data_IF_763903520149
#
_entry.id   IF_763903520149
#
_cell.length_a   1.000
_cell.length_b   1.000
_cell.length_c   1.000
_cell.angle_alpha   90.00
_cell.angle_beta   90.00
_cell.angle_gamma   90.00
#
_symmetry.space_group_name_H-M   'P 1'
#
loop_
_entity.id
_entity.type
_entity.pdbx_description
1 polymer ?
#
# COMPACT_ATOMS: atom_id res chain seq x y z
N UNK A 1 0.53 15.12 1.01
CA UNK A 1 -0.34 15.37 0.24
C UNK A 1 -0.72 16.39 -1.10
N UNK A 2 -0.30 17.87 -0.62
CA UNK A 2 0.07 18.47 -1.53
C UNK A 2 0.42 18.34 -3.19
N UNK A 3 1.73 17.32 -3.23
CA UNK A 3 1.94 16.54 -4.44
C UNK A 3 0.94 15.40 -5.09
N UNK A 4 0.43 15.07 -4.54
CA UNK A 4 -0.47 14.09 -4.59
C UNK A 4 -2.18 14.94 -5.61
N UNK A 5 -2.58 15.62 -4.84
CA UNK A 5 -3.82 16.97 -5.73
C UNK A 5 -2.91 17.33 -6.69
N UNK A 6 -1.97 17.60 -6.83
CA UNK A 6 -1.58 19.04 -8.19
C UNK A 6 -1.12 17.92 -9.22
N UNK A 7 -1.44 16.40 -8.83
CA UNK A 7 -1.05 15.44 -10.15
C UNK A 7 -2.70 15.38 -10.59
N UNK A 8 -3.92 15.15 -9.43
CA UNK A 8 -5.24 15.10 -10.20
C UNK A 8 -5.65 15.92 -10.45
N UNK A 9 -5.43 17.24 -10.24
CA UNK A 9 -5.28 18.60 -10.63
C UNK A 9 -5.59 18.71 -12.13
N UNK A 10 -3.72 18.19 -12.84
CA UNK A 10 -3.78 18.67 -13.43
C UNK A 10 -4.25 17.73 -14.91
N UNK A 11 -4.56 16.81 -14.61
CA UNK A 11 -5.29 15.75 -15.12
C UNK A 11 -6.69 16.11 -15.75
N UNK A 12 -7.25 16.43 -14.42
CA UNK A 12 -8.91 17.09 -14.70
C UNK A 12 -9.08 18.52 -15.65
N UNK A 13 -7.99 19.84 -15.54
CA UNK A 13 -8.08 20.58 -16.19
C UNK A 13 -7.13 20.16 -17.64
N UNK A 14 -6.34 19.35 -18.21
CA UNK A 14 -6.39 18.74 -19.20
C UNK A 14 -7.63 18.44 -19.95
N UNK A 15 -8.53 17.62 -19.29
CA UNK A 15 -9.71 16.97 -19.67
C UNK A 15 -10.72 18.01 -20.74
N UNK A 16 -10.87 18.59 -19.44
CA UNK A 16 -12.30 19.65 -19.78
C UNK A 16 -12.08 20.70 -20.85
N UNK A 17 -10.89 20.98 -21.31
CA UNK A 17 -10.25 21.79 -22.60
C UNK A 17 -10.67 20.72 -23.72
N UNK A 18 -10.74 20.29 -23.79
CA UNK A 18 -11.45 19.15 -25.62
C UNK A 18 -12.48 18.56 -25.70
N UNK A 19 -13.41 19.10 -24.93
CA UNK A 19 -15.00 18.60 -24.79
C UNK A 19 -15.56 20.52 -25.49
N UNK A 20 -15.45 20.32 -26.47
CA UNK A 20 -16.85 21.83 -27.25
C UNK A 20 -18.25 21.55 -26.65
N UNK A 21 -18.95 22.13 -25.85
CA UNK A 21 -20.06 22.36 -25.45
C UNK A 21 -21.33 21.50 -26.15
N UNK A 22 -21.43 20.26 -25.51
CA UNK A 22 -22.55 19.44 -26.60
C UNK A 22 -24.02 20.34 -26.02
N UNK A 23 -25.07 21.28 -26.58
CA UNK A 23 -26.34 20.74 -26.28
C UNK A 23 -26.99 19.77 -26.29
N UNK A 24 -26.55 19.10 -25.23
CA UNK A 24 -27.41 18.30 -24.66
C UNK A 24 -28.57 18.65 -23.56
N UNK A 25 -29.78 17.99 -23.94
CA UNK A 25 -30.89 18.33 -22.74
C UNK A 25 -31.02 17.36 -22.40
N UNK A 26 -29.85 16.73 -21.45
CA UNK A 26 -29.96 15.91 -20.41
C UNK A 26 -31.58 15.95 -19.72
N UNK A 27 -31.66 15.18 -19.40
CA UNK A 27 -32.49 14.37 -18.95
C UNK A 27 -32.49 14.44 -17.38
N UNK A 28 -32.12 15.19 -16.65
CA UNK A 28 -31.47 15.29 -15.26
C UNK A 28 -32.01 13.83 -14.66
N UNK A 29 -31.32 12.47 -14.53
CA UNK A 29 -31.34 11.30 -13.42
C UNK A 29 -32.44 12.07 -12.45
N UNK A 30 -33.58 11.88 -11.88
CA UNK A 30 -33.94 12.05 -10.52
C UNK A 30 -33.32 11.23 -9.55
N UNK A 31 -32.10 11.55 -8.85
CA UNK A 31 -31.93 11.42 -7.29
C UNK A 31 -31.83 12.41 -6.67
N UNK A 32 -31.72 12.03 -5.33
CA UNK A 32 -31.48 12.96 -4.64
C UNK A 32 -30.16 12.81 -3.38
N UNK A 33 -29.80 14.09 -3.09
CA UNK A 33 -28.37 13.79 -2.64
C UNK A 33 -28.02 14.12 -0.63
N UNK A 34 -28.20 13.23 -0.16
CA UNK A 34 -27.77 13.24 1.27
C UNK A 34 -26.67 13.91 1.11
N UNK A 35 -26.32 14.72 1.70
CA UNK A 35 -24.91 15.65 2.77
C UNK A 35 -24.42 14.72 3.41
N UNK A 36 -22.94 14.13 3.05
CA UNK A 36 -22.01 13.55 3.87
C UNK A 36 -20.70 13.79 3.79
N UNK A 37 -19.98 13.96 5.10
CA UNK A 37 -18.80 13.66 4.75
C UNK A 37 -17.60 13.25 4.85
N UNK A 38 -17.02 12.16 4.77
CA UNK A 38 -15.98 11.01 4.85
C UNK A 38 -14.44 10.92 3.69
N UNK A 39 -13.58 10.95 4.24
CA UNK A 39 -12.22 10.27 3.39
C UNK A 39 -12.54 8.97 3.01
N UNK A 40 -13.08 8.76 1.66
CA UNK A 40 -12.94 7.07 1.43
C UNK A 40 -11.27 7.45 -0.15
N UNK A 41 -11.35 6.33 -0.35
CA UNK A 41 -9.86 6.14 -0.91
C UNK A 41 -10.46 5.56 -2.53
N UNK A 42 -9.76 5.83 -3.97
CA UNK A 42 -9.71 5.49 -4.64
C UNK A 42 -9.12 4.14 -5.20
N UNK A 43 -10.05 2.85 -5.81
CA UNK A 43 -9.55 1.43 -5.88
C UNK A 43 -9.56 1.47 -7.29
N UNK A 44 -9.39 0.18 -8.13
CA UNK A 44 -9.13 -0.06 -9.61
C UNK A 44 -10.73 0.32 -10.56
N UNK A 45 -11.64 0.20 -9.44
CA UNK A 45 -12.59 -0.03 -10.08
C UNK A 45 -13.43 1.88 -10.15
N UNK A 46 -12.29 2.70 -9.55
CA UNK A 46 -12.64 3.92 -9.62
C UNK A 46 -12.81 4.67 -11.08
N UNK A 47 -13.50 5.40 -11.58
CA UNK A 47 -14.24 6.43 -12.63
C UNK A 47 -15.13 7.70 -11.95
N UNK A 48 -14.46 8.67 -12.43
CA UNK A 48 -14.77 9.89 -12.23
C UNK A 48 -15.72 10.41 -13.41
N UNK A 49 -17.35 10.75 -12.82
CA UNK A 49 -18.50 10.99 -13.34
C UNK A 49 -18.92 12.41 -13.74
N UNK A 50 -19.50 13.24 -14.52
CA UNK A 50 -19.74 14.63 -14.70
C UNK A 50 -21.36 14.56 -13.57
N UNK A 51 -21.86 13.28 -14.16
CA UNK A 51 -23.44 13.17 -13.17
C UNK A 51 -23.44 11.82 -12.43
N UNK A 52 -24.29 11.80 -11.75
CA UNK A 52 -24.71 10.26 -10.97
C UNK A 52 -25.24 9.09 -11.97
N UNK A 53 -24.47 9.09 -13.00
CA UNK A 53 -24.68 8.04 -14.25
C UNK A 53 -23.65 7.54 -14.78
N UNK A 54 -23.43 6.15 -14.92
CA UNK A 54 -22.01 5.45 -15.65
C UNK A 54 -22.19 6.49 -16.91
N UNK A 55 -22.83 7.15 -17.75
CA UNK A 55 -22.66 7.31 -19.40
C UNK A 55 -21.61 8.70 -19.08
N UNK A 56 -21.79 9.39 -18.06
CA UNK A 56 -20.91 10.48 -17.79
C UNK A 56 -19.84 10.74 -18.04
N UNK A 57 -19.14 9.43 -18.23
CA UNK A 57 -17.56 9.59 -18.15
C UNK A 57 -16.19 10.68 -18.17
N UNK A 58 -16.44 11.20 -16.99
CA UNK A 58 -15.06 12.29 -17.05
C UNK A 58 -13.10 11.80 -17.59
N UNK A 59 -13.08 10.90 -16.13
CA UNK A 59 -12.34 10.35 -16.42
C UNK A 59 -12.14 8.74 -15.89
N UNK A 60 -11.65 8.03 -17.02
CA UNK A 60 -12.19 6.51 -17.05
C UNK A 60 -11.17 5.80 -16.39
N UNK A 61 -10.00 6.65 -15.86
CA UNK A 61 -9.01 5.56 -14.86
C UNK A 61 -8.73 6.09 -14.26
N UNK A 62 -8.29 6.16 -12.79
CA UNK A 62 -7.74 6.92 -11.74
C UNK A 62 -7.06 5.97 -10.60
N UNK A 63 -5.75 6.61 -10.30
CA UNK A 63 -5.10 5.53 -9.96
C UNK A 63 -5.20 4.89 -8.47
N UNK A 64 -5.17 4.11 -8.06
CA UNK A 64 -5.53 3.07 -6.75
C UNK A 64 -5.39 4.47 -5.59
N UNK A 65 -5.76 4.02 -4.13
CA UNK A 65 -5.82 4.68 -2.98
C UNK A 65 -5.41 6.18 -2.81
N UNK A 66 -6.08 6.78 -3.61
CA UNK A 66 -5.79 8.17 -3.53
C UNK A 66 -6.96 8.33 -2.82
N UNK A 67 -6.57 9.35 -1.79
CA UNK A 67 -7.83 9.63 -0.70
C UNK A 67 -8.31 11.01 -1.53
N UNK A 68 -10.26 10.54 -1.15
CA UNK A 68 -11.50 11.45 -1.96
C UNK A 68 -12.16 12.08 -0.64
N UNK A 69 -12.24 13.34 -0.79
CA UNK A 69 -13.37 13.60 0.36
C UNK A 69 -14.70 13.77 -0.45
N UNK A 70 -15.85 12.73 0.08
CA UNK A 70 -16.62 12.64 0.02
C UNK A 70 -17.75 14.02 0.31
N UNK A 71 -18.59 14.43 -0.10
CA UNK A 71 -19.51 15.26 0.26
C UNK A 71 -20.88 14.98 0.03
N UNK A 72 -21.60 13.81 -0.06
CA UNK A 72 -22.47 13.54 -0.68
C UNK A 72 -22.85 12.34 -1.13
N UNK A 73 -24.05 11.41 -0.42
CA UNK A 73 -24.43 10.11 -0.73
C UNK A 73 -25.68 10.76 -1.82
N UNK A 74 -25.79 9.45 -3.26
CA UNK A 74 -26.87 9.65 -3.75
C UNK A 74 -27.92 8.63 -3.63
N UNK A 75 -28.76 9.04 -3.94
CA UNK A 75 -30.20 7.59 -3.78
C UNK A 75 -30.05 6.65 -4.48
N UNK A 76 -29.26 7.00 -5.30
CA UNK A 76 -28.61 5.71 -6.58
C UNK A 76 -27.53 5.07 -6.89
N UNK A 77 -26.70 5.26 -5.65
CA UNK A 77 -25.28 4.83 -5.15
C UNK A 77 -24.43 5.20 -5.58
N UNK A 78 -24.30 6.41 -5.69
CA UNK A 78 -23.04 6.93 -6.15
C UNK A 78 -22.75 8.16 -4.96
N UNK A 79 -21.25 8.37 -5.12
CA UNK A 79 -20.81 9.17 -3.85
C UNK A 79 -20.53 10.60 -4.70
N UNK A 80 -20.78 11.70 -4.25
CA UNK A 80 -20.70 12.76 -4.52
C UNK A 80 -19.22 13.50 -4.41
N UNK A 81 -18.59 13.83 -5.06
CA UNK A 81 -17.50 14.54 -4.33
C UNK A 81 -17.11 16.04 -5.12
N UNK A 82 -15.89 16.38 -4.24
CA UNK A 82 -15.17 17.43 -4.60
C UNK A 82 -14.42 18.02 -5.40
N UNK A 83 -14.03 18.28 -6.26
CA UNK A 83 -12.58 18.52 -6.80
C UNK A 83 -12.45 19.55 -7.35
N UNK A 84 -11.49 20.55 -6.57
CA UNK A 84 -11.52 22.37 -6.96
C UNK A 84 -12.85 23.51 -7.28
N UNK A 85 -13.80 22.69 -6.12
CA UNK A 85 -14.57 23.28 -6.51
C UNK A 85 -15.70 23.13 -7.49
N UNK A 86 -15.86 21.43 -7.85
CA UNK A 86 -16.13 21.11 -8.97
C UNK A 86 -17.27 20.15 -8.35
N UNK A 87 -18.01 19.73 -8.90
CA UNK A 87 -19.05 18.40 -7.88
C UNK A 87 -18.94 17.55 -9.19
N UNK A 88 -18.26 16.26 -8.71
CA UNK A 88 -18.22 15.24 -9.38
C UNK A 88 -18.74 14.23 -8.59
N UNK A 89 -18.93 12.86 -9.72
CA UNK A 89 -19.62 11.60 -8.94
C UNK A 89 -18.61 10.47 -8.82
N UNK A 90 -18.62 9.37 -8.43
CA UNK A 90 -18.07 8.44 -8.34
C UNK A 90 -19.16 7.16 -8.06
N UNK A 91 -19.40 5.89 -8.77
CA UNK A 91 -20.05 5.13 -8.63
C UNK A 91 -19.74 4.25 -6.93
N UNK A 92 -20.56 3.38 -6.14
CA UNK A 92 -20.02 3.25 -5.01
C UNK A 92 -19.16 2.25 -4.81
N UNK A 93 -19.24 1.44 -5.74
CA UNK A 93 -18.06 0.53 -5.98
C UNK A 93 -16.59 0.67 -6.08
N UNK A 94 -16.89 2.34 -6.36
CA UNK A 94 -15.17 2.53 -6.69
C UNK A 94 -14.55 3.50 -5.76
N UNK A 95 -14.78 3.39 -4.58
CA UNK A 95 -14.50 4.00 -3.24
C UNK A 95 -14.61 2.85 -2.00
N UNK A 96 -13.42 2.94 -1.52
CA UNK A 96 -13.82 1.77 -0.52
C UNK A 96 -13.39 2.86 1.02
N UNK A 97 -13.50 2.22 2.20
CA UNK A 97 -13.41 2.90 3.06
C UNK A 97 -12.00 3.07 4.01
N UNK A 98 -10.66 2.55 3.29
CA UNK A 98 -9.87 2.32 3.47
C UNK A 98 -8.69 2.15 2.41
N UNK A 99 -7.53 2.60 2.43
CA UNK A 99 -6.84 2.14 1.57
C UNK A 99 -6.42 1.16 1.53
N UNK A 100 -6.50 0.61 0.49
CA UNK A 100 -6.20 -0.72 -0.38
C UNK A 100 -4.77 -1.14 0.30
N UNK A 101 -3.92 -0.25 -0.06
CA UNK A 101 -2.57 -0.32 0.26
C UNK A 101 -2.41 -0.90 1.59
N UNK A 102 -2.91 0.10 2.77
CA UNK A 102 -3.13 -0.29 3.79
C UNK A 102 -3.53 -1.55 4.42
N UNK A 103 -4.93 -2.16 4.22
CA UNK A 103 -5.59 -2.92 3.90
C UNK A 103 -4.55 -4.71 3.46
N UNK A 104 -3.61 -3.90 2.78
CA UNK A 104 -2.61 -5.13 1.89
C UNK A 104 -1.78 -5.53 2.81
N UNK A 105 -1.08 -4.43 3.26
CA UNK A 105 -0.25 -4.36 4.56
C UNK A 105 -0.81 -5.00 6.09
N UNK A 106 -1.84 -4.94 6.04
CA UNK A 106 -2.28 -4.97 7.40
C UNK A 106 -2.67 -6.84 7.23
N UNK A 107 -3.10 -7.06 6.02
CA UNK A 107 -2.81 -8.63 5.93
C UNK A 107 -2.01 -9.36 6.11
N UNK A 108 -0.55 -8.52 5.34
CA UNK A 108 0.71 -9.12 5.76
C UNK A 108 1.55 -9.37 6.61
N UNK A 109 0.73 -8.26 7.73
CA UNK A 109 0.88 -8.00 9.37
C UNK A 109 0.37 -9.64 10.20
N UNK A 110 -0.69 -9.30 9.85
CA UNK A 110 -1.28 -10.82 10.84
C UNK A 110 -0.81 -11.85 10.02
N UNK A 111 -0.13 -12.62 8.78
CA UNK A 111 0.17 -14.06 8.45
C UNK A 111 1.45 -13.49 9.37
N UNK A 112 2.21 -12.50 8.97
CA UNK A 112 3.64 -12.35 9.63
C UNK A 112 3.14 -12.67 10.98
N UNK A 113 2.86 -12.28 11.66
CA UNK A 113 2.34 -12.31 13.28
C UNK A 113 1.99 -13.94 13.37
N UNK A 114 1.22 -14.53 12.84
CA UNK A 114 0.98 -15.66 13.02
C UNK A 114 2.45 -16.36 12.93
N UNK A 115 3.21 -16.23 12.50
CA UNK A 115 4.41 -17.10 12.45
C UNK A 115 5.19 -17.15 14.01
N UNK A 116 5.13 -16.01 14.58
CA UNK A 116 5.05 -16.77 15.94
C UNK A 116 5.21 -18.00 16.52
N UNK A 117 3.80 -18.47 15.99
CA UNK A 117 3.14 -19.81 16.36
C UNK A 117 4.43 -20.72 15.65
N UNK A 118 5.43 -20.48 14.90
CA UNK A 118 6.06 -21.54 14.38
C UNK A 118 7.28 -21.26 14.51
N UNK A 119 7.87 -19.29 15.39
CA UNK A 119 9.03 -18.97 15.44
C UNK A 119 9.19 -18.25 16.49
N UNK A 120 8.77 -18.76 18.30
CA UNK A 120 8.34 -18.31 18.98
C UNK A 120 9.84 -17.11 19.69
N UNK A 121 9.53 -15.91 20.63
CA UNK A 121 10.42 -15.59 20.67
C UNK A 121 11.40 -16.03 21.75
N UNK A 122 13.02 -15.78 21.56
CA UNK A 122 13.62 -16.49 22.05
C UNK A 122 14.24 -17.97 21.60
N UNK A 123 13.59 -18.64 20.73
CA UNK A 123 13.63 -19.44 19.56
C UNK A 123 15.21 -19.49 19.02
N UNK A 124 15.82 -21.01 19.76
CA UNK A 124 17.39 -20.72 19.22
C UNK A 124 17.43 -20.92 17.36
N UNK A 125 18.02 -19.81 16.98
CA UNK A 125 17.97 -19.72 15.57
C UNK A 125 19.29 -19.31 14.99
N UNK A 126 20.32 -20.06 14.49
CA UNK A 126 21.87 -19.97 13.87
C UNK A 126 21.78 -19.89 12.61
N UNK A 127 23.59 -19.67 12.37
CA UNK A 127 23.52 -20.10 11.08
C UNK A 127 23.76 -21.40 10.66
N UNK A 128 23.31 -22.46 11.34
CA UNK A 128 22.92 -23.30 11.16
C UNK A 128 21.72 -23.75 10.29
N UNK A 129 20.92 -23.20 10.80
CA UNK A 129 19.56 -23.27 9.91
C UNK A 129 19.37 -22.77 8.43
N UNK A 130 19.22 -23.32 7.31
CA UNK A 130 18.70 -22.91 6.37
C UNK A 130 17.24 -23.08 6.10
N UNK A 131 16.89 -22.00 5.20
CA UNK A 131 15.77 -21.55 4.08
C UNK A 131 16.00 -21.90 2.78
N UNK A 132 15.65 -22.40 1.57
CA UNK A 132 15.16 -21.93 0.91
C UNK A 132 14.28 -21.11 0.27
N UNK A 133 14.55 -20.01 -0.49
CA UNK A 133 13.43 -18.82 -0.43
C UNK A 133 12.77 -18.86 -1.97
N UNK A 134 11.75 -18.55 -2.18
CA UNK A 134 10.39 -18.74 -2.93
C UNK A 134 10.44 -16.98 -3.98
N UNK A 135 11.59 -16.47 -3.13
CA UNK A 135 10.70 -14.61 -3.65
C UNK A 135 12.04 -14.59 -5.08
N UNK A 136 12.78 -15.29 -4.67
CA UNK A 136 13.83 -15.41 -6.01
C UNK A 136 14.64 -15.24 -6.35
N UNK A 137 15.44 -13.94 -5.55
CA UNK A 137 16.39 -13.26 -5.93
C UNK A 137 17.59 -13.96 -5.39
N UNK A 138 17.63 -14.98 -4.32
CA UNK A 138 18.56 -15.72 -3.54
C UNK A 138 17.65 -17.18 -4.02
N UNK A 139 18.60 -18.24 -3.88
CA UNK A 139 18.33 -19.45 -3.68
C UNK A 139 17.53 -19.45 -2.23
N UNK A 140 18.51 -19.35 -1.46
CA UNK A 140 18.01 -19.28 0.37
C UNK A 140 19.06 -18.43 0.68
N UNK A 141 19.10 -18.27 1.84
CA UNK A 141 19.64 -17.73 3.02
C UNK A 141 19.86 -18.77 4.44
N UNK A 142 20.71 -18.78 5.53
CA UNK A 142 21.35 -19.23 6.40
C UNK A 142 20.80 -18.17 7.52
N UNK A 143 20.91 -18.25 8.79
CA UNK A 143 20.58 -17.61 9.98
C UNK A 143 19.56 -16.44 9.74
N UNK A 144 19.81 -15.08 9.89
CA UNK A 144 19.09 -13.99 9.34
C UNK A 144 18.44 -14.08 8.58
N UNK A 145 18.87 -14.28 7.45
CA UNK A 145 18.56 -14.30 5.73
C UNK A 145 17.50 -15.41 5.75
N UNK A 146 17.78 -16.92 6.39
CA UNK A 146 16.98 -17.99 6.37
C UNK A 146 15.14 -17.26 7.39
N UNK A 147 15.50 -17.11 8.18
CA UNK A 147 14.42 -16.78 9.11
C UNK A 147 13.47 -15.69 8.30
N UNK A 148 14.50 -14.29 7.59
CA UNK A 148 13.35 -13.36 7.33
C UNK A 148 12.60 -14.01 6.03
N UNK A 149 13.61 -14.82 4.88
CA UNK A 149 12.93 -15.56 3.87
C UNK A 149 12.12 -16.48 4.59
N UNK A 150 12.28 -17.15 5.46
CA UNK A 150 10.73 -18.52 5.64
C UNK A 150 9.37 -17.26 5.94
N UNK A 151 9.60 -16.12 7.13
CA UNK A 151 8.32 -15.41 7.00
C UNK A 151 7.79 -14.91 6.23
N UNK A 152 8.72 -14.04 5.39
CA UNK A 152 8.31 -13.50 3.80
C UNK A 152 7.28 -14.73 2.94
N UNK A 153 8.13 -15.81 3.08
CA UNK A 153 7.29 -16.75 2.38
C UNK A 153 5.83 -17.08 2.78
N UNK A 154 5.61 -16.99 3.66
CA UNK A 154 4.74 -17.37 4.18
C UNK A 154 3.47 -15.87 4.28
N UNK A 155 4.31 -14.54 4.18
CA UNK A 155 2.86 -13.58 3.78
C UNK A 155 2.71 -13.36 2.07
N UNK A 156 3.75 -13.94 1.70
CA UNK A 156 4.00 -13.55 0.04
C UNK A 156 3.99 -14.98 -1.02
N UNK A 157 4.01 -15.68 -0.73
CA UNK A 157 4.07 -17.30 -1.39
C UNK A 157 5.18 -16.92 -2.51
N UNK A 158 4.98 -17.32 -3.77
CA UNK A 158 5.64 -16.92 -5.26
C UNK A 158 5.85 -15.93 -5.48
N UNK A 159 5.45 -14.57 -4.65
CA UNK A 159 5.47 -13.96 -5.60
C UNK A 159 7.13 -13.09 -5.44
N UNK A 160 7.80 -12.80 -6.51
CA UNK A 160 9.47 -12.46 -7.08
C UNK A 160 9.28 -11.24 -6.12
N UNK A 161 10.73 -11.34 -5.28
CA UNK A 161 10.76 -10.19 -4.71
C UNK A 161 12.06 -9.25 -5.72
N UNK A 162 11.72 -7.81 -5.54
CA UNK A 162 12.55 -6.37 -6.54
C UNK A 162 13.25 -6.15 -5.44
N UNK A 163 14.58 -5.99 -5.75
CA UNK A 163 15.76 -5.17 -4.59
C UNK A 163 15.55 -3.68 -5.06
N UNK A 164 15.56 -2.68 -4.19
CA UNK A 164 15.94 -1.03 -4.35
C UNK A 164 16.43 -0.26 -3.22
N UNK A 165 16.24 1.26 -3.20
CA UNK A 165 17.16 1.46 -1.72
C UNK A 165 16.27 2.78 -1.90
N UNK A 166 15.41 2.83 -1.88
CA UNK A 166 14.59 3.48 -1.54
C UNK A 166 13.82 3.24 -0.39
N UNK A 167 14.12 4.25 0.37
CA UNK A 167 14.03 4.14 1.87
C UNK A 167 12.68 5.16 2.59
N UNK A 168 12.13 5.64 1.57
CA UNK A 168 11.15 6.03 1.66
C UNK A 168 9.58 5.62 1.16
N UNK A 169 10.08 4.17 0.60
CA UNK A 169 8.89 3.21 0.37
C UNK A 169 8.86 2.04 1.27
N UNK A 170 9.54 2.04 2.23
CA UNK A 170 9.63 0.86 2.95
C UNK A 170 8.18 0.60 3.60
N UNK A 171 7.96 -0.63 3.65
CA UNK A 171 6.57 -1.70 3.78
C UNK A 171 6.77 -2.28 4.60
N UNK A 172 5.48 -2.73 5.36
CA UNK A 172 5.03 -3.77 6.13
C UNK A 172 5.74 -5.49 5.40
N UNK A 173 6.48 -6.33 5.89
CA UNK A 173 6.54 -7.78 4.99
C UNK A 173 8.29 -7.45 4.19
N UNK A 174 8.51 -6.10 4.12
CA UNK A 174 9.63 -6.10 3.23
C UNK A 174 10.91 -6.70 4.02
N UNK A 175 11.82 -7.02 3.63
CA UNK A 175 13.01 -7.59 4.33
C UNK A 175 14.49 -6.50 4.24
N UNK A 176 14.80 -6.33 4.96
CA UNK A 176 16.15 -5.15 5.10
C UNK A 176 17.13 -5.63 5.03
N UNK A 177 18.06 -5.06 4.35
CA UNK A 177 19.63 -5.72 4.52
C UNK A 177 19.98 -4.50 5.24
N UNK A 178 20.27 -5.04 6.61
CA UNK A 178 21.62 -3.44 7.74
C UNK A 178 22.42 -4.00 7.94
N UNK A 179 23.02 -3.12 8.85
CA UNK A 179 24.76 -3.12 9.56
C UNK A 179 25.46 -3.59 8.24
N UNK A 180 25.81 -2.76 7.14
CA UNK A 180 26.69 -3.14 6.17
C UNK A 180 26.52 -4.41 5.42
N UNK A 181 25.17 -4.73 4.86
CA UNK A 181 24.61 -5.87 4.07
C UNK A 181 24.76 -7.03 5.00
N UNK A 182 25.42 -7.26 6.56
CA UNK A 182 25.91 -8.53 7.37
C UNK A 182 24.34 -8.86 7.87
N UNK A 183 23.03 -8.35 8.27
CA UNK A 183 22.23 -8.51 8.92
C UNK A 183 20.76 -8.81 8.05
N UNK A 184 19.82 -9.65 8.03
CA UNK A 184 18.36 -9.21 7.25
C UNK A 184 17.47 -9.16 8.65
N UNK A 185 16.54 -8.34 8.26
CA UNK A 185 15.07 -8.51 9.62
C UNK A 185 14.07 -8.06 8.58
N UNK A 186 12.49 -8.51 8.95
CA UNK A 186 11.62 -8.42 8.45
C UNK A 186 11.03 -7.21 9.41
N UNK A 187 10.45 -6.30 8.39
CA UNK A 187 9.12 -5.26 8.67
C UNK A 187 8.09 -5.75 9.29
N UNK A 188 7.65 -5.08 10.66
CA UNK A 188 6.46 -5.29 11.49
C UNK A 188 5.34 -4.05 11.17
N UNK A 189 6.39 -3.12 11.40
CA UNK A 189 5.58 -1.62 11.54
C UNK A 189 6.11 -0.40 10.50
N UNK A 190 5.88 0.15 10.11
CA UNK A 190 6.78 1.73 9.83
C UNK A 190 6.26 3.15 10.51
N UNK A 191 7.21 3.14 11.16
CA UNK A 191 7.36 4.33 12.13
C UNK A 191 7.64 5.88 11.40
N UNK A 192 7.79 7.04 11.74
CA UNK A 192 7.83 8.58 11.37
C UNK A 192 9.75 8.32 11.04
N UNK A 193 10.63 7.69 12.40
CA UNK A 193 11.55 7.76 12.01
C UNK A 193 12.28 6.62 12.92
N UNK A 194 11.40 5.27 12.56
CA UNK A 194 12.10 4.15 13.06
C UNK A 194 11.02 3.07 12.16
N UNK A 195 11.52 1.64 11.77
CA UNK A 195 11.23 0.65 11.95
C UNK A 195 10.85 -0.66 13.23
N UNK A 196 9.73 -1.04 12.98
CA UNK A 196 9.83 -1.99 13.92
C UNK A 196 10.16 -4.02 13.04
N UNK A 197 10.80 -4.52 14.04
CA UNK A 197 10.99 -6.04 13.01
C UNK A 197 11.22 -7.13 13.60
N UNK A 198 11.08 -8.18 12.68
CA UNK A 198 11.46 -9.33 13.55
C UNK A 198 12.76 -10.05 12.50
N UNK A 199 13.39 -10.47 13.39
CA UNK A 199 14.45 -10.84 13.09
C UNK A 199 15.20 -13.10 13.65
N UNK A 200 15.92 -13.71 13.02
CA UNK A 200 16.52 -14.74 12.97
C UNK A 200 17.95 -14.44 13.53
N UNK A 201 18.52 -15.53 14.08
CA UNK A 201 20.02 -15.52 14.64
C UNK A 201 20.63 -13.37 15.31
N UNK A 202 19.81 -13.30 15.67
CA UNK A 202 20.15 -12.19 16.69
C UNK A 202 20.60 -12.98 17.91
N UNK A 203 21.66 -13.03 18.63
CA UNK A 203 21.89 -13.59 19.75
C UNK A 203 21.97 -15.31 19.50
N UNK A 204 22.32 -16.00 18.40
CA UNK A 204 21.61 -17.17 18.31
C UNK A 204 20.20 -17.30 18.63
N UNK A 205 19.08 -16.36 18.17
CA UNK A 205 17.76 -16.59 18.88
C UNK A 205 16.80 -15.81 17.45
N UNK A 206 15.33 -16.04 17.69
CA UNK A 206 14.36 -15.28 16.97
C UNK A 206 13.79 -14.14 17.79
N UNK A 207 13.79 -12.85 17.69
CA UNK A 207 13.73 -11.75 18.07
C UNK A 207 12.19 -11.28 17.53
N UNK A 208 11.10 -10.55 18.11
CA UNK A 208 10.20 -10.01 17.88
C UNK A 208 10.06 -8.68 18.25
N UNK A 209 10.20 -7.54 17.23
CA UNK A 209 10.17 -6.48 18.28
C UNK A 209 10.90 -4.84 18.32
N UNK A 210 12.15 -5.67 17.44
CA UNK A 210 13.68 -4.79 17.91
C UNK A 210 13.05 -3.55 17.03
N UNK A 211 13.78 -2.62 17.83
CA UNK A 211 13.27 -1.16 17.24
C UNK A 211 14.68 -1.01 16.29
N UNK A 212 14.47 -0.23 15.51
CA UNK A 212 15.56 0.09 14.45
C UNK A 212 15.63 2.04 14.08
N UNK A 213 16.33 2.50 14.24
CA UNK A 213 15.95 3.78 13.93
C UNK A 213 16.60 3.93 11.81
N UNK A 214 15.36 4.92 11.70
CA UNK A 214 15.95 4.86 9.84
C UNK A 214 17.46 5.22 9.58
N UNK A 215 18.00 6.03 10.25
CA UNK A 215 19.07 6.81 9.99
C UNK A 215 20.00 5.63 10.07
N UNK A 216 19.89 4.75 10.79
CA UNK A 216 20.88 3.21 10.68
C UNK A 216 20.68 2.36 9.38
N UNK A 217 19.56 2.38 8.99
CA UNK A 217 18.78 1.95 7.77
C UNK A 217 19.75 2.18 6.46
N UNK A 218 20.69 3.61 6.26
CA UNK A 218 20.95 4.27 5.24
C UNK A 218 22.67 4.25 5.09
N UNK A 219 22.97 3.09 4.53
CA UNK A 219 24.42 2.69 4.22
C UNK A 219 24.70 2.40 3.10
N UNK A 220 25.86 2.60 2.48
CA UNK A 220 26.09 1.80 0.80
C UNK A 220 25.90 0.76 0.51
N UNK A 221 25.96 0.12 1.96
CA UNK A 221 25.65 -2.07 1.11
C UNK A 221 24.47 -2.47 1.84
N UNK A 222 23.45 -1.42 2.26
CA UNK A 222 22.06 -1.96 2.67
C UNK A 222 21.17 -1.88 2.07
N UNK A 223 20.65 -2.66 1.68
CA UNK A 223 18.84 -2.57 0.67
C UNK A 223 18.03 -3.02 1.18
N UNK A 224 16.70 -3.02 0.44
CA UNK A 224 15.66 -3.21 0.42
C UNK A 224 15.07 -4.52 -0.52
N UNK A 225 14.61 -5.32 0.00
CA UNK A 225 13.95 -6.71 -0.68
C UNK A 225 11.92 -6.70 -0.78
N UNK A 226 11.54 -5.98 -1.29
CA UNK A 226 10.09 -6.01 -1.83
C UNK A 226 9.71 -7.07 -2.49
N UNK A 227 7.65 -7.34 -2.37
CA UNK A 227 7.55 -8.19 -2.98
C UNK A 227 6.06 -7.37 -3.01
N UNK A 228 5.86 -6.52 -3.03
CA UNK A 228 4.71 -5.91 -3.66
C UNK A 228 5.12 -5.11 -4.99
#
# INVERSE_FOLDING_TARGET
MRKIWNRMIGLVFGVALLFGTPTMEAQAAEFTVTAAEAVLYTNDNTVILADADDSTVVLPEVAANLPILVTGVTSNGYFQINLDGQIFYVHGIGLSAADTTSTAESQVYEIIMAQKAVFPEGMRWTNDNYYGWKGGTYIGGFGCAGFAFAVSDAAFGDVRAKIHKDYSSIRVGDILRVDNDTHSVIVLEVRENSVIVAEGNYNSSIHWGREIPKERLVDPSSYIMTRY
#
